data_IF_982312080500
#
_entry.id   IF_982312080500
#
_cell.length_a   1.000
_cell.length_b   1.000
_cell.length_c   1.000
_cell.angle_alpha   90.00
_cell.angle_beta   90.00
_cell.angle_gamma   90.00
#
_symmetry.space_group_name_H-M   'P 1'
#
loop_
_entity.id
_entity.type
_entity.pdbx_description
1 polymer ?
#
# COMPACT_ATOMS: atom_id res chain seq x y z
N UNK A 1 0.20 0.20 -9.33
CA UNK A 1 -1.50 0.32 -10.00
C UNK A 1 -2.01 0.52 -8.45
N UNK A 2 -3.04 0.86 -8.42
CA UNK A 2 -4.02 1.36 -7.62
C UNK A 2 -3.98 2.48 -6.73
N UNK A 3 -4.15 3.56 -7.76
CA UNK A 3 -4.09 5.32 -7.54
C UNK A 3 -3.81 5.58 -5.90
N UNK A 4 -5.59 5.60 -5.84
CA UNK A 4 -6.26 6.44 -4.77
C UNK A 4 -5.99 5.44 -3.51
N UNK A 5 -6.58 4.08 -3.39
CA UNK A 5 -6.68 3.65 -2.59
C UNK A 5 -5.67 2.11 -2.43
N UNK A 6 -5.28 1.31 -1.36
CA UNK A 6 -4.53 0.48 -0.90
C UNK A 6 -4.97 -1.27 -1.21
N UNK A 7 -6.29 -1.18 -1.67
CA UNK A 7 -6.68 -2.41 -1.43
C UNK A 7 -6.13 -3.59 -2.61
N UNK A 8 -5.16 -3.47 -3.42
CA UNK A 8 -5.14 -3.51 -4.40
C UNK A 8 -3.54 -4.53 -3.91
N UNK A 9 -2.99 -3.82 -3.56
CA UNK A 9 -1.52 -3.69 -3.00
C UNK A 9 -1.64 -4.56 -1.46
N UNK A 10 -2.25 -4.16 -0.28
CA UNK A 10 -3.26 -5.26 0.53
C UNK A 10 -3.40 -6.99 0.12
N UNK A 11 -4.04 -6.60 -0.84
CA UNK A 11 -4.87 -8.06 -1.40
C UNK A 11 -3.62 -9.02 -1.80
N UNK A 12 -2.70 -7.97 -2.61
CA UNK A 12 -1.79 -9.08 -3.30
C UNK A 12 -0.47 -9.28 -2.12
N UNK A 13 -0.25 -8.75 -1.21
CA UNK A 13 0.87 -8.95 0.25
C UNK A 13 0.45 -9.73 1.04
N UNK A 14 -1.18 -9.71 1.41
CA UNK A 14 -1.50 -10.67 2.29
C UNK A 14 -2.17 -12.08 1.45
N UNK A 15 -2.55 -12.23 0.24
CA UNK A 15 -2.01 -13.47 -0.44
C UNK A 15 -1.17 -13.68 -0.83
N UNK A 16 0.17 -13.34 -1.02
CA UNK A 16 1.28 -13.92 -1.66
C UNK A 16 2.77 -13.44 0.20
N UNK A 17 1.72 -13.81 1.60
CA UNK A 17 2.33 -13.44 2.37
C UNK A 17 3.71 -12.75 2.09
N UNK A 18 3.63 -11.38 1.79
CA UNK A 18 4.55 -10.18 1.72
C UNK A 18 5.31 -10.09 3.07
N UNK A 19 6.31 -10.03 2.74
CA UNK A 19 7.07 -9.78 4.82
C UNK A 19 6.43 -8.32 5.13
N UNK A 20 6.15 -7.27 4.12
CA UNK A 20 5.44 -5.90 4.21
C UNK A 20 4.59 -5.66 3.48
N UNK A 21 3.41 -5.29 3.82
CA UNK A 21 2.94 -4.54 2.60
C UNK A 21 2.65 -3.07 3.47
N UNK A 22 2.48 -1.69 2.27
CA UNK A 22 2.46 -0.26 2.92
C UNK A 22 1.39 0.27 1.93
N UNK A 23 0.61 0.84 2.48
CA UNK A 23 -0.75 1.48 2.21
C UNK A 23 -0.49 3.16 2.29
N UNK A 24 -1.68 3.95 1.64
CA UNK A 24 -1.29 4.73 2.14
C UNK A 24 -2.03 5.46 3.14
N UNK A 25 -2.97 4.71 3.26
CA UNK A 25 -4.19 4.40 4.16
C UNK A 25 -3.97 4.31 5.86
N UNK A 26 -2.47 3.70 5.93
CA UNK A 26 -2.02 3.83 7.22
C UNK A 26 -1.23 4.90 8.10
N UNK A 27 -0.97 6.02 7.09
CA UNK A 27 -0.20 7.40 7.59
C UNK A 27 -2.04 8.36 7.44
N UNK A 28 -1.71 9.22 8.90
CA UNK A 28 -2.71 10.07 9.08
C UNK A 28 -2.14 11.74 8.89
N UNK A 29 -0.88 11.90 9.07
CA UNK A 29 -0.06 13.09 8.63
C UNK A 29 -0.29 13.14 6.89
N UNK A 30 -0.37 14.11 6.36
CA UNK A 30 -0.15 15.21 4.97
C UNK A 30 0.75 16.37 4.91
N UNK A 31 1.54 16.28 4.37
CA UNK A 31 2.35 15.46 3.73
C UNK A 31 3.24 14.42 4.18
N UNK A 32 3.34 13.29 3.83
CA UNK A 32 4.52 11.86 4.94
C UNK A 32 5.54 12.31 3.89
N UNK A 33 6.42 12.42 5.06
CA UNK A 33 8.16 12.21 4.33
C UNK A 33 8.70 11.09 4.40
N UNK A 34 9.34 11.22 3.09
CA UNK A 34 9.83 10.11 2.64
C UNK A 34 10.96 9.11 3.52
N UNK A 35 11.74 10.20 4.66
CA UNK A 35 12.15 8.88 5.78
C UNK A 35 11.36 8.46 6.46
N UNK A 36 9.84 8.45 6.48
CA UNK A 36 9.14 7.82 7.30
C UNK A 36 8.83 6.34 6.82
N UNK A 37 8.98 6.44 5.65
CA UNK A 37 8.36 5.23 5.11
C UNK A 37 10.02 4.51 4.61
N UNK A 38 10.89 4.95 4.39
CA UNK A 38 12.34 4.69 4.80
C UNK A 38 12.53 3.89 5.44
N UNK A 39 12.41 4.61 6.72
CA UNK A 39 12.67 3.71 8.45
C UNK A 39 11.85 2.78 8.38
N UNK A 40 10.54 2.69 8.29
CA UNK A 40 9.58 1.61 8.03
C UNK A 40 10.41 0.14 7.70
N UNK A 41 10.26 0.38 5.79
CA UNK A 41 11.03 -0.46 5.09
C UNK A 41 12.48 -1.11 6.33
N UNK A 42 13.63 0.09 6.49
CA UNK A 42 15.04 -0.43 7.08
C UNK A 42 14.33 -1.14 8.72
N UNK A 43 13.15 -0.89 9.03
CA UNK A 43 12.85 -1.43 10.46
C UNK A 43 12.48 -2.68 10.48
N UNK A 44 11.86 -2.93 8.99
CA UNK A 44 11.27 -4.02 8.88
C UNK A 44 12.28 -5.14 8.38
N UNK A 45 13.64 -4.47 7.36
CA UNK A 45 14.65 -5.64 7.24
C UNK A 45 15.26 -5.99 8.37
N UNK A 46 15.74 -4.75 9.46
CA UNK A 46 16.48 -5.22 10.67
C UNK A 46 15.62 -5.94 11.43
N UNK A 47 14.66 -6.38 11.44
CA UNK A 47 13.54 -7.24 12.33
C UNK A 47 13.80 -8.40 11.71
N UNK A 48 14.22 -8.62 10.27
CA UNK A 48 13.67 -9.81 9.55
C UNK A 48 15.88 -10.60 9.78
N UNK A 49 16.47 -9.60 9.38
CA UNK A 49 18.01 -9.86 10.06
C UNK A 49 18.20 -10.47 11.03
N UNK A 50 17.55 -9.83 12.22
CA UNK A 50 17.44 -10.27 13.88
C UNK A 50 16.96 -11.72 13.89
N UNK A 51 15.55 -11.89 13.13
CA UNK A 51 15.32 -13.76 13.03
C UNK A 51 15.98 -14.21 12.07
N UNK A 52 17.43 -14.26 11.70
CA UNK A 52 17.74 -14.67 10.66
C UNK A 52 17.54 -15.20 9.25
N UNK A 53 16.69 -14.21 8.87
CA UNK A 53 16.28 -13.99 7.37
C UNK A 53 16.64 -12.67 6.92
N UNK A 54 17.68 -13.01 5.60
CA UNK A 54 18.00 -12.10 4.71
C UNK A 54 16.93 -12.05 3.73
N UNK A 55 16.21 -12.29 3.44
CA UNK A 55 15.17 -12.42 2.49
C UNK A 55 14.15 -11.84 2.69
N UNK A 56 13.48 -10.81 1.86
CA UNK A 56 11.59 -10.62 1.78
C UNK A 56 11.69 -9.78 0.52
N UNK A 57 10.07 -9.82 0.41
CA UNK A 57 9.21 -9.09 -0.23
C UNK A 57 8.63 -8.15 0.51
N UNK A 58 8.47 -7.07 0.10
CA UNK A 58 7.66 -5.50 0.15
C UNK A 58 6.41 -5.45 -0.91
N UNK A 59 5.93 -5.24 -0.34
CA UNK A 59 4.62 -4.99 -1.52
C UNK A 59 4.05 -3.46 -1.14
N UNK A 60 4.23 -2.55 -1.88
CA UNK A 60 3.99 -0.90 -1.92
C UNK A 60 2.81 -0.61 -2.58
N UNK A 61 1.94 0.49 -2.40
CA UNK A 61 0.72 0.75 -2.57
C UNK A 61 1.37 1.76 -3.72
N UNK A 62 0.92 2.34 -5.05
CA UNK A 62 2.10 3.17 -6.12
C UNK A 62 1.14 4.49 -5.35
N UNK A 63 -0.37 4.55 -4.62
CA UNK A 63 -0.70 5.94 -3.84
C UNK A 63 -0.15 5.85 -3.02
N UNK A 64 1.06 5.66 -2.72
CA UNK A 64 1.83 6.54 -1.28
C UNK A 64 2.53 7.59 -2.06
N UNK A 65 2.91 7.62 -3.41
CA UNK A 65 3.30 8.99 -4.17
C UNK A 65 2.36 10.08 -3.79
N UNK A 66 1.12 10.13 -3.49
CA UNK A 66 0.33 11.04 -3.66
C UNK A 66 0.35 11.88 -2.45
N UNK A 67 0.96 11.23 -1.01
CA UNK A 67 0.78 11.38 0.02
C UNK A 67 2.30 11.81 0.84
N UNK A 68 3.09 11.53 -0.27
CA UNK A 68 4.69 11.56 0.32
C UNK A 68 4.81 13.37 -0.35
N UNK A 69 6.01 13.93 0.53
CA UNK A 69 5.82 15.09 0.50
C UNK A 69 6.71 15.65 -1.26
N UNK A 70 6.28 16.22 -1.60
CA UNK A 70 6.62 16.57 -3.25
C UNK A 70 8.29 17.03 -3.10
N UNK A 71 9.01 17.67 -2.20
CA UNK A 71 10.00 18.04 -1.99
C UNK A 71 11.07 16.82 -2.07
N UNK A 72 10.79 15.73 -1.03
CA UNK A 72 11.23 14.53 -0.91
C UNK A 72 11.43 13.78 -1.88
N UNK A 73 10.71 13.92 -2.94
CA UNK A 73 10.17 12.36 -4.37
C UNK A 73 11.72 13.36 -5.21
N UNK A 74 12.69 14.54 -5.01
CA UNK A 74 13.20 14.90 -5.76
C UNK A 74 13.05 15.57 -7.10
N UNK A 75 12.93 16.78 -7.00
CA UNK A 75 12.58 17.84 -8.56
C UNK A 75 11.26 17.22 -8.77
N UNK A 76 10.05 17.03 -8.62
CA UNK A 76 8.58 16.96 -9.24
C UNK A 76 8.51 18.55 -10.02
N UNK A 77 9.72 18.89 -10.63
CA UNK A 77 9.37 20.04 -11.82
C UNK A 77 8.61 19.63 -13.07
N UNK A 78 9.52 18.31 -13.47
CA UNK A 78 9.18 18.02 -14.52
C UNK A 78 7.99 17.10 -14.79
N UNK A 79 7.28 16.80 -13.64
CA UNK A 79 6.47 15.55 -13.62
C UNK A 79 5.03 16.42 -14.38
N UNK A 80 4.56 15.58 -15.31
CA UNK A 80 3.56 16.15 -16.41
C UNK A 80 2.27 15.92 -15.12
N UNK A 81 1.42 16.90 -15.27
CA UNK A 81 -0.03 16.68 -14.39
C UNK A 81 -1.11 16.34 -16.07
N UNK A 82 -1.45 15.16 -15.36
CA UNK A 82 -2.74 14.84 -15.86
C UNK A 82 -3.99 15.86 -16.30
N UNK A 83 -5.14 15.71 -17.23
CA UNK A 83 -6.21 16.35 -17.84
C UNK A 83 -6.66 16.74 -16.41
N UNK A 84 -7.09 16.18 -15.47
CA UNK A 84 -7.41 16.18 -14.03
C UNK A 84 -6.62 16.79 -13.27
N UNK A 85 -5.56 17.58 -13.16
CA UNK A 85 -4.98 18.14 -12.68
C UNK A 85 -3.96 17.22 -11.23
N UNK A 86 -3.68 16.03 -11.89
CA UNK A 86 -3.02 15.09 -10.75
C UNK A 86 -1.87 14.63 -11.51
N UNK A 87 -0.74 14.28 -10.58
CA UNK A 87 0.37 14.03 -10.89
C UNK A 87 0.37 12.39 -11.61
N UNK A 88 1.02 12.42 -12.87
CA UNK A 88 1.36 11.22 -13.83
C UNK A 88 2.13 10.25 -12.90
N UNK A 89 1.54 9.35 -12.16
CA UNK A 89 2.38 8.89 -11.57
C UNK A 89 2.92 7.64 -11.65
N UNK A 90 2.74 7.33 -12.74
CA UNK A 90 3.22 6.37 -13.55
C UNK A 90 4.69 6.40 -14.56
N UNK A 91 4.99 8.16 -14.41
CA UNK A 91 6.09 8.30 -14.92
C UNK A 91 7.36 8.48 -13.49
N UNK A 92 6.60 8.91 -12.19
CA UNK A 92 7.50 8.70 -11.15
C UNK A 92 8.14 7.07 -10.75
N UNK A 93 9.15 7.49 -11.14
CA UNK A 93 9.86 5.47 -10.12
C UNK A 93 10.23 6.14 -8.81
N UNK A 94 8.88 5.66 -7.74
CA UNK A 94 9.16 5.72 -6.41
C UNK A 94 9.79 4.36 -5.90
N UNK A 95 9.89 3.51 -7.06
CA UNK A 95 10.63 2.03 -7.01
C UNK A 95 12.20 1.96 -6.70
N UNK A 96 12.39 2.55 -7.94
CA UNK A 96 13.71 3.11 -7.81
C UNK A 96 14.09 4.40 -6.76
N UNK A 97 13.38 5.41 -6.31
CA UNK A 97 13.54 6.23 -5.23
C UNK A 97 13.81 5.15 -3.95
N UNK A 98 13.27 4.26 -3.69
CA UNK A 98 13.27 3.98 -2.48
C UNK A 98 14.09 2.78 -2.30
N UNK A 99 13.97 2.19 -3.69
CA UNK A 99 15.53 1.06 -3.94
C UNK A 99 17.01 2.11 -3.16
N UNK A 100 16.83 3.06 -3.76
CA UNK A 100 18.35 3.87 -4.00
C UNK A 100 18.64 4.42 -2.19
N UNK A 101 17.58 5.24 -1.97
CA UNK A 101 17.50 5.44 -0.86
C UNK A 101 17.68 4.57 0.52
N UNK A 102 16.73 3.46 0.43
CA UNK A 102 16.81 2.54 1.59
C UNK A 102 18.30 2.00 1.52
N UNK A 103 18.77 1.48 0.32
CA UNK A 103 20.14 0.87 0.21
C UNK A 103 21.24 1.80 0.75
N UNK A 104 20.98 3.07 0.68
CA UNK A 104 21.92 4.29 1.85
C UNK A 104 21.73 4.44 2.83
N UNK A 105 20.51 4.07 3.38
CA UNK A 105 20.62 3.80 4.81
C UNK A 105 20.65 2.70 5.65
N UNK A 106 20.54 1.67 4.37
CA UNK A 106 21.24 0.24 5.05
C UNK A 106 22.75 0.34 5.35
N UNK A 107 23.28 0.86 4.11
CA UNK A 107 24.98 1.04 3.75
C UNK A 107 25.31 1.93 5.54
N UNK A 108 24.80 3.27 5.51
CA UNK A 108 25.30 4.09 6.36
C UNK A 108 25.20 3.39 8.10
N UNK A 109 24.42 1.98 8.21
CA UNK A 109 24.10 1.28 9.31
C UNK A 109 25.10 0.28 9.22
N UNK A 110 25.88 0.01 7.95
CA UNK A 110 27.06 -0.68 8.53
C UNK A 110 26.46 -2.53 7.44
N UNK A 111 25.41 -2.13 6.99
CA UNK A 111 24.28 -3.32 6.66
C UNK A 111 24.70 -3.23 4.94
N UNK A 112 25.28 -4.59 4.33
CA UNK A 112 25.17 -4.68 2.83
C UNK A 112 24.00 -5.08 2.44
N UNK A 113 22.99 -4.97 1.88
CA UNK A 113 22.04 -5.89 1.13
C UNK A 113 21.66 -5.48 -0.05
N UNK A 114 21.82 -6.49 -0.93
CA UNK A 114 20.81 -6.57 -2.37
C UNK A 114 19.38 -5.83 -2.40
N UNK A 115 18.57 -4.60 -3.03
CA UNK A 115 17.96 -4.79 -3.35
C UNK A 115 17.33 -4.33 -4.63
N UNK A 116 16.28 -4.98 -5.28
CA UNK A 116 15.81 -4.51 -6.41
C UNK A 116 14.05 -4.66 -6.64
N UNK A 117 13.73 -3.27 -7.27
CA UNK A 117 12.53 -2.73 -7.46
C UNK A 117 12.21 -4.04 -8.76
N UNK A 118 10.94 -3.65 -8.75
CA UNK A 118 10.18 -4.34 -9.85
C UNK A 118 8.59 -3.28 -9.81
N UNK A 119 8.28 -2.72 -10.77
CA UNK A 119 6.70 -2.34 -10.86
C UNK A 119 5.86 -3.30 -11.37
N UNK A 120 4.62 -3.42 -11.41
CA UNK A 120 3.72 -4.49 -11.55
C UNK A 120 2.33 -3.83 -11.68
N UNK A 121 2.18 -3.70 -13.13
CA UNK A 121 1.11 -3.13 -13.51
C UNK A 121 -0.04 -3.05 -14.74
N UNK A 122 0.57 -3.25 -16.16
CA UNK A 122 -0.27 -3.72 -17.48
C UNK A 122 -0.23 -4.73 -17.28
N UNK A 123 0.55 -5.61 -16.57
CA UNK A 123 0.66 -7.35 -16.94
C UNK A 123 -0.41 -7.50 -15.88
N UNK A 124 -1.00 -6.99 -14.71
CA UNK A 124 -2.44 -7.44 -14.03
C UNK A 124 -3.60 -6.84 -14.53
N UNK A 125 -3.49 -5.44 -15.21
CA UNK A 125 -5.06 -5.56 -15.95
C UNK A 125 -5.08 -6.39 -17.28
N UNK A 126 -4.10 -6.73 -18.11
CA UNK A 126 -4.43 -7.79 -19.05
C UNK A 126 -4.13 -9.44 -18.96
N UNK A 127 -4.13 -9.56 -17.99
CA UNK A 127 -4.04 -11.09 -17.49
C UNK A 127 -5.85 -11.98 -17.67
N UNK A 128 -5.59 -12.98 -17.79
CA UNK A 128 -6.59 -13.97 -18.37
C UNK A 128 -7.53 -14.15 -16.69
N UNK A 129 -9.05 -13.54 -16.99
CA UNK A 129 -9.79 -13.57 -15.93
C UNK A 129 -9.89 -14.82 -15.51
N UNK A 130 -9.91 -14.84 -14.05
CA UNK A 130 -9.77 -16.45 -13.20
C UNK A 130 -11.08 -16.87 -13.26
N UNK A 131 -11.79 -18.30 -12.95
CA UNK A 131 -13.24 -18.43 -12.66
C UNK A 131 -14.09 -17.72 -12.09
N UNK A 132 -13.58 -17.19 -11.30
CA UNK A 132 -14.69 -16.39 -10.18
C UNK A 132 -15.01 -14.77 -11.16
N UNK A 133 -13.88 -14.04 -11.40
CA UNK A 133 -14.15 -13.13 -12.41
C UNK A 133 -15.39 -13.59 -13.70
N UNK A 134 -14.75 -14.17 -14.59
CA UNK A 134 -15.54 -15.15 -15.33
C UNK A 134 -17.37 -15.44 -15.15
N UNK A 135 -17.54 -15.81 -13.60
CA UNK A 135 -19.19 -15.65 -13.05
C UNK A 135 -19.09 -14.62 -12.66
N UNK A 136 -18.63 -14.15 -11.89
CA UNK A 136 -19.08 -12.47 -11.75
C UNK A 136 -19.53 -11.70 -12.47
N UNK A 137 -18.94 -11.09 -13.50
CA UNK A 137 -18.95 -10.48 -14.47
C UNK A 137 -20.20 -10.77 -15.35
N UNK A 138 -20.15 -11.90 -15.96
CA UNK A 138 -21.59 -12.59 -16.38
C UNK A 138 -22.53 -12.03 -15.40
N UNK A 139 -22.94 -12.49 -14.29
CA UNK A 139 -23.78 -12.37 -13.63
C UNK A 139 -24.17 -10.96 -13.50
N UNK A 140 -23.18 -10.10 -13.69
CA UNK A 140 -23.65 -8.41 -13.17
C UNK A 140 -24.26 -8.57 -15.31
N UNK A 141 -23.69 -8.97 -16.03
CA UNK A 141 -24.20 -8.48 -17.17
C UNK A 141 -25.20 -9.13 -17.26
N UNK A 142 -25.85 -10.06 -17.04
CA UNK A 142 -27.22 -10.48 -16.55
C UNK A 142 -28.24 -9.56 -16.26
N UNK A 143 -27.49 -9.33 -14.91
CA UNK A 143 -28.90 -8.37 -14.04
C UNK A 143 -28.75 -7.03 -14.70
N UNK A 144 -27.58 -6.42 -15.54
CA UNK A 144 -28.10 -5.35 -16.14
C UNK A 144 -29.14 -5.02 -17.13
N UNK A 145 -29.13 -6.09 -17.88
CA UNK A 145 -29.93 -6.55 -18.78
C UNK A 145 -31.17 -6.59 -18.21
N UNK A 146 -31.36 -7.38 -17.67
CA UNK A 146 -32.59 -7.60 -17.23
C UNK A 146 -33.21 -6.34 -16.14
N UNK A 147 -32.55 -5.81 -15.32
CA UNK A 147 -32.98 -4.42 -14.46
C UNK A 147 -33.28 -3.29 -15.76
N UNK A 148 -32.64 -3.22 -16.96
CA UNK A 148 -33.19 -2.38 -17.99
C UNK A 148 -34.43 -3.02 -18.41
N UNK A 149 -34.68 -4.29 -18.88
CA UNK A 149 -35.84 -5.00 -19.59
C UNK A 149 -36.80 -4.15 -18.41
N UNK A 150 -36.88 -4.28 -17.22
CA UNK A 150 -37.86 -4.11 -15.85
C UNK A 150 -37.90 -2.73 -15.94
N UNK A 151 -37.75 -1.63 -16.80
CA UNK A 151 -37.45 -0.46 -16.59
C UNK A 151 -36.55 0.44 -15.51
N UNK A 152 -35.69 0.19 -14.71
CA UNK A 152 -34.73 0.18 -14.31
C UNK A 152 -33.48 0.84 -14.81
N UNK A 153 -33.18 2.18 -14.05
CA UNK A 153 -32.32 2.85 -14.68
C UNK A 153 -31.29 4.04 -13.51
N UNK A 154 -30.39 4.20 -14.27
CA UNK A 154 -29.30 5.46 -12.85
C UNK A 154 -29.17 4.73 -11.95
N UNK A 155 -28.70 3.42 -12.04
CA UNK A 155 -27.98 2.26 -10.72
C UNK A 155 -26.97 1.64 -11.44
N UNK A 156 -25.61 1.83 -10.68
CA UNK A 156 -24.88 0.49 -10.46
C UNK A 156 -25.55 -0.96 -10.13
N UNK A 157 -25.23 -1.64 -10.94
CA UNK A 157 -25.39 -3.45 -10.78
C UNK A 157 -24.54 -3.80 -9.46
N UNK A 158 -25.11 -4.81 -8.29
CA UNK A 158 -24.16 -5.08 -7.34
C UNK A 158 -24.76 -6.60 -6.94
N UNK A 159 -24.13 -7.73 -6.72
CA UNK A 159 -24.62 -8.43 -5.96
C UNK A 159 -23.77 -8.73 -4.75
N UNK A 160 -24.72 -8.75 -3.92
CA UNK A 160 -24.64 -8.73 -2.38
C UNK A 160 -25.30 -9.82 -1.98
N UNK A 161 -24.79 -11.16 -1.40
CA UNK A 161 -24.98 -12.26 -0.92
C UNK A 161 -25.59 -13.02 -1.39
N UNK A 162 -25.28 -13.02 -2.88
CA UNK A 162 -25.45 -13.96 -4.01
C UNK A 162 -27.36 -13.22 -4.58
N UNK A 163 -27.17 -11.85 -4.17
CA UNK A 163 -29.07 -11.40 -4.74
C UNK A 163 -28.50 -9.83 -5.42
N UNK A 164 -28.97 -9.89 -6.67
CA UNK A 164 -28.97 -8.69 -7.48
C UNK A 164 -29.50 -7.62 -6.15
N UNK A 165 -28.71 -6.66 -6.18
CA UNK A 165 -28.91 -4.89 -5.24
C UNK A 165 -28.44 -4.21 -6.24
N UNK A 166 -29.35 -3.15 -7.03
CA UNK A 166 -29.17 -2.23 -7.86
C UNK A 166 -28.94 -0.84 -6.77
N UNK A 167 -27.83 -0.25 -7.09
CA UNK A 167 -26.94 1.13 -6.05
C UNK A 167 -27.28 1.98 -6.87
N UNK A 168 -28.58 3.12 -6.60
CA UNK A 168 -28.87 4.20 -7.56
C UNK A 168 -27.56 5.06 -7.47
N UNK A 169 -27.49 5.65 -8.55
CA UNK A 169 -26.02 6.60 -8.35
C UNK A 169 -26.13 7.52 -7.51
N UNK A 170 -27.09 8.35 -7.21
CA UNK A 170 -27.38 9.42 -5.90
C UNK A 170 -26.75 9.28 -4.82
N UNK A 171 -27.04 8.05 -4.74
CA UNK A 171 -26.30 7.61 -3.30
C UNK A 171 -24.55 7.07 -3.51
N UNK A 172 -24.09 7.24 -4.54
CA UNK A 172 -22.59 6.86 -4.62
C UNK A 172 -21.92 8.04 -5.32
N UNK A 173 -22.39 9.00 -5.26
CA UNK A 173 -21.81 10.45 -5.71
C UNK A 173 -21.88 11.55 -4.16
N UNK A 174 -20.66 12.16 -3.95
CA UNK A 174 -20.76 13.15 -3.04
C UNK A 174 -21.11 14.33 -3.34
N UNK A 175 -22.34 14.78 -2.74
CA UNK A 175 -23.08 15.96 -3.30
C UNK A 175 -22.46 17.59 -3.01
N UNK A 176 -21.51 17.82 -2.66
CA UNK A 176 -20.66 18.81 -2.93
C UNK A 176 -19.73 18.68 -4.27
N UNK A 177 -19.03 17.57 -4.47
CA UNK A 177 -18.21 17.61 -5.30
C UNK A 177 -18.76 17.47 -6.93
N UNK A 178 -20.06 17.19 -6.67
CA UNK A 178 -20.60 16.20 -7.42
C UNK A 178 -19.79 14.43 -8.23
N UNK A 179 -18.67 14.10 -7.79
CA UNK A 179 -17.82 13.52 -7.75
C UNK A 179 -18.21 11.60 -7.36
N UNK A 180 -18.01 10.89 -8.09
CA UNK A 180 -18.48 9.10 -7.26
C UNK A 180 -17.32 9.21 -5.74
N UNK A 181 -17.37 9.06 -4.42
CA UNK A 181 -16.84 8.63 -3.34
C UNK A 181 -15.78 7.28 -3.43
N UNK A 182 -14.81 7.74 -3.88
CA UNK A 182 -13.61 6.84 -3.43
C UNK A 182 -13.18 6.03 -2.21
N UNK A 183 -13.57 4.82 -2.06
CA UNK A 183 -13.95 3.80 -0.67
C UNK A 183 -12.21 3.64 -0.66
N UNK A 184 -11.54 4.56 0.56
CA UNK A 184 -9.78 4.01 0.78
C UNK A 184 -10.19 2.44 1.88
N UNK A 185 -9.19 1.96 2.14
CA UNK A 185 -9.17 0.57 2.71
C UNK A 185 -9.57 1.25 4.42
N UNK A 186 -10.67 0.83 4.84
CA UNK A 186 -10.54 0.92 6.24
C UNK A 186 -9.19 -0.25 7.28
N UNK A 187 -8.31 0.94 7.67
CA UNK A 187 -7.97 0.42 8.89
C UNK A 187 -7.55 -0.25 9.90
N UNK A 188 -9.24 0.21 10.21
CA UNK A 188 -9.92 -0.12 11.64
C UNK A 188 -10.65 -1.70 11.69
N UNK A 189 -10.75 -1.72 10.40
CA UNK A 189 -10.95 -3.42 9.62
C UNK A 189 -10.63 -4.59 10.13
N UNK A 190 -11.05 -5.81 10.29
CA UNK A 190 -10.69 -6.98 10.58
C UNK A 190 -9.52 -7.56 9.36
N UNK A 191 -10.15 -7.11 8.60
CA UNK A 191 -9.14 -7.75 7.15
C UNK A 191 -7.77 -7.43 6.83
N UNK A 192 -8.28 -6.13 7.01
CA UNK A 192 -6.78 -5.28 7.77
C UNK A 192 -5.67 -5.52 8.44
N UNK A 193 -6.04 -5.48 9.66
CA UNK A 193 -5.58 -6.03 11.01
C UNK A 193 -4.98 -7.05 11.00
N UNK A 194 -6.16 -8.13 10.32
CA UNK A 194 -4.98 -9.29 10.39
C UNK A 194 -3.93 -9.63 9.71
N UNK A 195 -4.23 -8.66 8.17
CA UNK A 195 -3.24 -8.77 7.22
C UNK A 195 -1.96 -7.93 7.90
N UNK A 196 -2.06 -7.16 8.80
CA UNK A 196 -1.04 -6.42 9.70
C UNK A 196 0.06 -7.44 10.24
N UNK A 197 -1.45 -8.27 10.82
CA UNK A 197 -0.38 -9.20 12.01
C UNK A 197 0.71 -10.09 10.90
N UNK A 198 0.00 -10.60 9.80
CA UNK A 198 1.56 -11.42 9.19
C UNK A 198 2.55 -10.60 8.81
N UNK A 199 2.46 -9.31 8.92
CA UNK A 199 3.40 -8.21 8.56
C UNK A 199 5.20 -8.60 9.48
N UNK A 200 5.72 -7.91 8.94
CA UNK A 200 7.43 -8.25 9.94
C UNK A 200 7.05 -6.60 10.15
N UNK A 201 6.69 -5.92 11.04
CA UNK A 201 6.95 -4.74 11.83
C UNK A 201 7.89 -4.57 12.79
N UNK A 202 8.55 -3.73 13.10
CA UNK A 202 8.65 -3.07 14.67
C UNK A 202 7.75 -3.18 15.45
N UNK A 203 7.44 -3.32 16.96
CA UNK A 203 6.19 -3.33 17.58
C UNK A 203 6.90 -3.21 18.95
N UNK A 204 6.06 -2.42 19.64
CA UNK A 204 6.29 -1.98 21.09
C UNK A 204 6.56 -2.68 21.57
N UNK A 205 6.28 -4.26 21.60
CA UNK A 205 6.64 -5.58 22.15
C UNK A 205 8.34 -5.40 21.94
N UNK A 206 9.00 -5.36 20.53
CA UNK A 206 10.49 -5.35 20.37
C UNK A 206 11.22 -4.20 21.20
N UNK A 207 10.89 -3.22 21.26
CA UNK A 207 10.99 -2.17 21.94
C UNK A 207 11.42 -2.26 23.20
N UNK A 208 9.87 -2.94 24.02
CA UNK A 208 9.85 -2.99 25.22
C UNK A 208 10.52 -4.33 26.10
N UNK A 209 11.07 -5.51 25.56
CA UNK A 209 12.33 -6.40 25.17
C UNK A 209 13.35 -5.98 25.16
N UNK A 210 14.18 -5.96 25.98
CA UNK A 210 15.69 -5.34 26.20
C UNK A 210 16.55 -5.97 25.21
N UNK A 211 16.30 -7.47 25.30
CA UNK A 211 17.09 -8.21 24.16
C UNK A 211 17.08 -8.39 23.07
N UNK A 212 15.72 -8.09 22.78
CA UNK A 212 15.42 -7.98 21.54
C UNK A 212 15.82 -6.22 20.47
N UNK A 213 15.39 -5.66 21.49
CA UNK A 213 16.21 -3.96 21.33
C UNK A 213 17.65 -4.11 20.96
N UNK A 214 18.30 -4.66 22.30
CA UNK A 214 19.94 -4.59 22.59
C UNK A 214 20.21 -5.58 20.48
N UNK A 215 19.72 -6.60 20.47
CA UNK A 215 20.60 -7.58 18.94
C UNK A 215 19.98 -6.45 17.49
N UNK A 216 18.76 -5.77 17.65
CA UNK A 216 18.31 -4.75 16.84
C UNK A 216 18.86 -3.49 16.59
N UNK A 217 19.53 -3.06 17.60
CA UNK A 217 20.28 -1.96 17.67
C UNK A 217 21.91 -2.10 17.32
N UNK A 218 22.25 -3.02 18.17
CA UNK A 218 23.63 -3.92 17.79
C UNK A 218 23.66 -4.21 16.05
N UNK A 219 22.68 -4.90 15.18
CA UNK A 219 22.95 -5.23 14.14
C UNK A 219 22.94 -3.94 13.24
N UNK A 220 22.20 -2.58 13.83
CA UNK A 220 22.39 -1.47 13.36
C UNK A 220 23.81 -0.68 13.61
N UNK A 221 24.46 -1.22 14.42
CA UNK A 221 25.77 -0.17 14.88
C UNK A 221 25.18 1.13 15.43
N UNK A 222 23.55 1.03 16.36
CA UNK A 222 23.63 2.14 17.26
C UNK A 222 23.48 1.39 18.68
N UNK A 223 23.04 2.63 19.25
CA UNK A 223 22.51 2.41 21.06
C UNK A 223 21.05 2.04 20.95
N UNK A 224 21.08 1.11 21.67
CA UNK A 224 19.52 1.11 21.86
C UNK A 224 18.62 2.57 21.96
N UNK A 225 18.62 3.36 22.69
CA UNK A 225 17.90 4.71 22.60
C UNK A 225 17.86 5.18 21.45
N UNK A 226 19.04 5.08 20.58
CA UNK A 226 19.32 6.08 19.46
C UNK A 226 18.17 5.08 17.95
N UNK A 227 18.41 3.95 17.91
CA UNK A 227 17.17 2.59 18.18
C UNK A 227 16.17 2.79 18.03
N UNK A 228 15.85 3.16 19.17
CA UNK A 228 14.25 3.86 19.72
C UNK A 228 13.65 4.94 18.85
N UNK A 229 14.68 6.09 19.08
CA UNK A 229 14.41 7.11 18.78
C UNK A 229 13.93 7.31 17.24
N UNK A 230 14.28 6.32 16.29
CA UNK A 230 14.46 6.21 14.77
C UNK A 230 13.67 5.80 14.67
N UNK A 231 13.21 4.49 15.07
CA UNK A 231 12.32 3.35 14.62
C UNK A 231 11.06 3.20 15.37
N UNK A 232 10.45 3.77 16.55
CA UNK A 232 9.93 3.62 17.79
C UNK A 232 8.52 4.17 17.21
N UNK A 233 8.62 5.32 16.68
CA UNK A 233 7.87 6.31 15.45
C UNK A 233 6.67 5.27 14.53
N UNK A 234 7.82 4.70 13.95
CA UNK A 234 7.62 4.00 12.56
C UNK A 234 6.18 2.44 12.31
N UNK A 235 5.68 2.07 13.50
CA UNK A 235 4.43 1.27 13.60
C UNK A 235 3.29 1.58 13.19
#
# INVERSE_FOLDING_TARGET
MGRKAGHLALGIGKASGATLTVIPEEFRERPVKLHRLLDLLIGTIIKRLNSGRADGVVVLAEGLVEILDPQDLGGLEHVERDEHGHLRLAEVDIGGLLRREATKGMKALGLSISIVSKTIGYELRCADPIPYDIEYTRDLGYCAAQYLLDGGTAAMVSIQDGRFTPIPFKQMVDPATGRAKVRMVDIGSQSYQIARQYMIRLTDGDFNDPAVLGRCAALAGLSPEAFRNRFANVG
#
